data_IF_711986222232
#
_entry.id   IF_711986222232
#
_cell.length_a   1.000
_cell.length_b   1.000
_cell.length_c   1.000
_cell.angle_alpha   90.00
_cell.angle_beta   90.00
_cell.angle_gamma   90.00
#
_symmetry.space_group_name_H-M   'P 1'
#
loop_
_entity.id
_entity.type
_entity.pdbx_description
1 polymer ?
#
# COMPACT_ATOMS: atom_id res chain seq x y z
N UNK A 1 19.87 7.25 -3.72
CA UNK A 1 20.89 6.38 -4.96
C UNK A 1 22.23 6.11 -4.56
N UNK A 2 22.49 4.86 -4.99
CA UNK A 2 24.16 4.75 -4.15
C UNK A 2 25.00 4.79 -5.81
N UNK A 3 26.25 5.53 -4.86
CA UNK A 3 27.59 5.48 -5.99
C UNK A 3 29.05 5.13 -5.68
N UNK A 4 29.34 4.46 -6.10
CA UNK A 4 30.72 3.64 -6.02
C UNK A 4 31.24 4.08 -6.82
N UNK A 5 32.59 4.46 -6.71
CA UNK A 5 33.19 5.38 -7.59
C UNK A 5 32.76 6.27 -8.62
N UNK A 6 32.66 6.51 -9.76
CA UNK A 6 32.00 6.68 -10.78
C UNK A 6 30.80 6.51 -11.28
N UNK A 7 30.19 4.93 -10.86
CA UNK A 7 29.42 4.41 -11.25
C UNK A 7 28.26 4.88 -9.80
N UNK A 8 26.61 5.52 -10.78
CA UNK A 8 25.75 5.59 -10.30
C UNK A 8 24.81 4.46 -10.31
N UNK A 9 24.01 4.09 -8.95
CA UNK A 9 22.91 3.11 -9.39
C UNK A 9 21.51 3.89 -8.89
N UNK A 10 20.74 3.87 -9.37
CA UNK A 10 19.22 4.67 -9.41
C UNK A 10 18.46 3.78 -9.04
N UNK A 11 17.50 3.45 -7.39
CA UNK A 11 16.96 2.57 -7.18
C UNK A 11 15.24 3.15 -7.14
N UNK A 12 14.33 2.29 -7.59
CA UNK A 12 13.01 2.63 -8.26
C UNK A 12 12.47 3.02 -6.69
N UNK A 13 12.82 3.22 -5.67
CA UNK A 13 12.34 3.44 -4.54
C UNK A 13 13.14 5.01 -4.27
N UNK A 14 13.92 5.51 -4.69
CA UNK A 14 14.80 6.60 -4.59
C UNK A 14 14.09 7.76 -5.02
N UNK A 15 13.36 8.67 -4.54
CA UNK A 15 12.69 9.73 -4.61
C UNK A 15 13.42 10.60 -5.79
N UNK A 16 14.15 11.11 -6.73
CA UNK A 16 14.75 12.07 -7.59
C UNK A 16 14.89 12.76 -7.00
N UNK A 17 15.98 13.39 -7.06
CA UNK A 17 16.39 15.00 -6.60
C UNK A 17 15.81 16.07 -7.38
N UNK A 18 15.44 17.58 -7.60
CA UNK A 18 15.11 17.60 -8.49
C UNK A 18 16.36 18.29 -9.77
N UNK A 19 16.12 18.68 -10.92
CA UNK A 19 15.22 19.80 -11.47
C UNK A 19 14.15 18.87 -12.36
N UNK A 20 14.35 17.33 -12.33
CA UNK A 20 13.92 16.84 -14.73
C UNK A 20 14.07 15.60 -13.91
N UNK A 21 13.84 14.55 -12.81
CA UNK A 21 13.56 13.39 -13.14
C UNK A 21 12.01 12.99 -11.99
N UNK A 22 11.37 13.04 -12.69
CA UNK A 22 10.30 12.43 -12.13
C UNK A 22 9.95 10.76 -12.63
N UNK A 23 10.95 10.02 -11.92
CA UNK A 23 10.89 8.68 -11.33
C UNK A 23 10.25 8.02 -10.32
N UNK A 24 9.51 9.29 -9.76
CA UNK A 24 8.68 8.61 -8.81
C UNK A 24 7.72 7.21 -9.45
N UNK A 25 7.97 5.52 -9.10
CA UNK A 25 6.80 5.28 -9.93
C UNK A 25 5.70 5.91 -10.11
N UNK A 26 5.44 6.03 -11.26
CA UNK A 26 3.89 6.81 -11.58
C UNK A 26 2.83 5.47 -11.04
N UNK A 27 1.75 5.89 -10.14
CA UNK A 27 0.66 5.52 -9.38
C UNK A 27 0.48 4.21 -10.54
N UNK A 28 0.12 2.78 -10.06
CA UNK A 28 -0.53 2.24 -11.08
C UNK A 28 -1.45 2.10 -10.70
N UNK A 29 -2.80 1.18 -11.78
CA UNK A 29 -4.25 1.66 -11.22
C UNK A 29 -4.93 0.49 -12.05
N UNK A 30 -5.07 -0.68 -11.27
CA UNK A 30 -5.40 -2.70 -11.51
C UNK A 30 -6.65 -2.35 -11.88
N UNK A 31 -7.76 -2.55 -12.69
CA UNK A 31 -9.13 -3.56 -12.24
C UNK A 31 -9.54 -4.88 -12.55
N UNK A 32 -9.91 -5.13 -12.15
CA UNK A 32 -10.75 -6.87 -12.05
C UNK A 32 -11.21 -6.69 -12.88
N UNK A 33 -11.95 -8.05 -13.45
CA UNK A 33 -13.31 -8.52 -14.40
C UNK A 33 -14.29 -8.58 -13.17
N UNK A 34 -14.49 -8.46 -12.28
CA UNK A 34 -15.26 -8.27 -11.28
C UNK A 34 -15.25 -6.78 -10.45
N UNK A 35 -14.92 -5.88 -11.21
CA UNK A 35 -15.03 -4.56 -10.50
C UNK A 35 -14.34 -3.74 -9.81
N UNK A 36 -13.30 -4.84 -9.41
CA UNK A 36 -12.97 -3.67 -8.17
C UNK A 36 -11.43 -2.77 -9.05
N UNK A 37 -10.99 -1.99 -8.24
CA UNK A 37 -9.95 -1.08 -8.96
C UNK A 37 -8.78 -1.31 -7.68
N UNK A 38 -7.61 -1.36 -8.02
CA UNK A 38 -6.55 -1.08 -7.12
C UNK A 38 -5.74 0.08 -7.25
N UNK A 39 -5.58 0.94 -6.87
CA UNK A 39 -4.22 1.57 -6.63
C UNK A 39 -3.15 1.63 -5.70
N UNK A 40 -1.97 1.25 -6.43
CA UNK A 40 -0.19 0.66 -6.45
C UNK A 40 0.79 1.49 -6.37
N UNK A 41 1.32 1.34 -5.31
CA UNK A 41 2.62 2.60 -5.35
C UNK A 41 3.73 1.22 -4.99
N UNK A 42 4.85 0.93 -4.26
CA UNK A 42 5.23 0.24 -4.06
C UNK A 42 5.05 -0.93 -3.34
N UNK A 43 3.63 -0.74 -3.04
CA UNK A 43 2.53 -1.60 -2.59
C UNK A 43 0.81 -1.35 -2.67
N UNK A 44 0.20 -1.58 -2.18
CA UNK A 44 -1.29 -1.44 -2.96
C UNK A 44 -2.14 -0.32 -1.56
N UNK A 45 -2.17 0.64 -1.84
CA UNK A 45 -2.73 1.89 -0.89
C UNK A 45 -4.16 1.99 -0.72
N UNK A 46 -4.88 1.68 -2.26
CA UNK A 46 -6.45 2.16 -1.71
C UNK A 46 -6.57 0.75 -3.27
N UNK A 47 -7.95 0.62 -2.13
CA UNK A 47 -9.48 -0.31 -3.44
C UNK A 47 -10.70 -0.05 -3.00
N UNK A 48 -10.96 0.23 -4.07
CA UNK A 48 -12.56 0.70 -4.91
C UNK A 48 -13.22 -0.91 -5.13
N UNK A 49 -14.24 -0.73 -4.62
CA UNK A 49 -15.35 -1.41 -4.91
C UNK A 49 -16.72 -1.23 -4.77
N UNK A 50 -17.61 -1.17 -5.76
CA UNK A 50 -18.63 -0.82 -6.03
C UNK A 50 -18.69 0.71 -5.42
N UNK A 51 -17.85 1.73 -5.55
CA UNK A 51 -18.09 3.22 -5.13
C UNK A 51 -17.37 2.89 -3.85
N UNK A 52 -17.53 2.33 -3.02
CA UNK A 52 -16.63 2.28 -1.53
C UNK A 52 -14.70 1.89 -1.94
N UNK A 53 -14.38 3.50 -1.50
CA UNK A 53 -12.92 3.14 -1.53
C UNK A 53 -12.66 3.15 -0.26
N UNK A 54 -11.17 2.55 0.00
CA UNK A 54 -10.49 2.30 1.17
C UNK A 54 -9.23 2.60 0.96
N UNK A 55 -8.77 3.46 1.93
CA UNK A 55 -7.65 3.77 1.81
C UNK A 55 -6.78 3.25 3.06
N UNK A 56 -5.62 2.12 2.58
CA UNK A 56 -5.22 1.25 3.17
C UNK A 56 -3.93 2.06 3.99
N UNK A 57 -3.67 1.88 5.11
CA UNK A 57 -2.65 2.29 6.16
C UNK A 57 -1.72 1.00 6.25
N UNK A 58 -0.74 0.97 5.49
CA UNK A 58 0.12 0.28 5.54
C UNK A 58 1.56 0.41 7.09
N UNK A 59 2.31 -0.66 7.61
CA UNK A 59 3.27 0.05 8.32
C UNK A 59 4.62 0.11 7.71
N UNK A 60 6.04 0.17 8.05
CA UNK A 60 7.10 -0.02 7.17
C UNK A 60 7.67 -1.48 6.74
N UNK A 61 6.87 -2.42 6.72
CA UNK A 61 6.80 -3.55 6.55
C UNK A 61 5.95 -4.15 5.69
N UNK A 62 5.16 -3.33 5.25
CA UNK A 62 3.79 -3.21 4.44
C UNK A 62 2.77 -4.07 5.07
N UNK A 63 2.49 -4.36 6.32
CA UNK A 63 1.53 -4.75 6.85
C UNK A 63 0.67 -3.80 6.95
N UNK A 64 -1.05 -4.33 5.98
CA UNK A 64 -2.02 -3.04 6.45
C UNK A 64 -2.30 -3.17 7.93
N UNK A 65 -2.48 -2.27 8.62
CA UNK A 65 -2.94 -1.67 9.99
C UNK A 65 -3.85 -1.32 10.34
N UNK A 66 -4.34 -0.69 9.56
CA UNK A 66 -5.72 0.35 9.59
C UNK A 66 -6.34 0.22 7.87
N UNK A 67 -7.33 0.65 7.55
CA UNK A 67 -8.36 1.03 6.53
C UNK A 67 -9.58 2.04 6.75
N UNK A 68 -9.22 3.18 6.08
CA UNK A 68 -10.24 4.18 6.25
C UNK A 68 -11.06 4.85 5.26
N UNK A 69 -11.97 5.01 5.36
CA UNK A 69 -13.15 4.90 4.13
C UNK A 69 -12.90 6.82 3.26
N UNK A 70 -13.91 7.14 2.68
CA UNK A 70 -13.60 8.56 1.71
C UNK A 70 -14.13 9.59 2.50
N UNK A 71 -14.82 9.32 3.86
CA UNK A 71 -14.51 10.00 4.67
C UNK A 71 -13.80 10.44 5.71
N UNK A 72 -12.55 9.79 5.49
CA UNK A 72 -11.57 9.39 6.75
C UNK A 72 -12.17 8.98 8.15
N UNK A 73 -12.97 7.78 8.10
CA UNK A 73 -13.52 7.15 8.99
C UNK A 73 -12.62 5.59 8.85
N UNK A 74 -11.82 5.74 9.96
CA UNK A 74 -11.01 4.22 10.55
C UNK A 74 -12.83 3.36 10.52
N UNK A 75 -12.25 2.06 9.65
CA UNK A 75 -13.39 0.97 9.17
C UNK A 75 -12.57 -0.27 8.97
N UNK A 76 -11.54 -0.43 9.52
CA UNK A 76 -11.05 -1.66 10.08
C UNK A 76 -9.82 -0.99 10.49
N UNK A 77 -9.38 -2.01 11.60
CA UNK A 77 -7.88 -2.68 12.34
C UNK A 77 -7.64 -3.56 12.60
N UNK A 78 -6.10 -3.60 12.34
CA UNK A 78 -5.11 -4.98 12.70
C UNK A 78 -4.04 -4.85 13.37
N UNK A 79 -3.79 -5.78 13.97
CA UNK A 79 -2.68 -5.63 15.23
C UNK A 79 -1.84 -7.28 14.67
N UNK A 80 -0.64 -7.01 14.70
CA UNK A 80 0.20 -8.18 14.48
C UNK A 80 1.33 -8.16 15.50
N UNK A 81 1.32 -9.47 16.15
CA UNK A 81 2.76 -9.68 16.79
C UNK A 81 4.08 -9.81 15.35
N UNK A 82 5.10 -9.96 15.93
CA UNK A 82 6.32 -9.89 15.62
C UNK A 82 6.82 -10.72 14.10
N UNK A 83 5.82 -11.89 14.82
CA UNK A 83 5.90 -13.18 13.19
C UNK A 83 4.56 -12.99 12.70
N UNK A 84 3.40 -12.09 12.87
CA UNK A 84 2.84 -11.80 11.58
C UNK A 84 1.01 -12.65 12.33
N UNK A 85 1.14 -13.16 13.61
CA UNK A 85 0.10 -13.87 14.23
C UNK A 85 -0.89 -12.47 14.61
N UNK A 86 -1.91 -12.40 13.99
CA UNK A 86 -3.03 -10.84 14.41
C UNK A 86 -3.48 -11.39 16.27
N UNK A 87 -2.73 -10.05 16.77
CA UNK A 87 -3.19 -10.02 17.78
C UNK A 87 -4.90 -9.34 17.79
N UNK A 88 -5.26 -8.52 17.11
CA UNK A 88 -6.25 -7.72 17.15
C UNK A 88 -6.64 -7.91 15.46
N UNK A 89 -8.12 -8.01 15.69
CA UNK A 89 -8.58 -8.06 14.22
C UNK A 89 -10.07 -8.19 13.77
N UNK A 90 -10.13 -6.64 13.46
CA UNK A 90 -11.44 -5.61 13.51
C UNK A 90 -12.04 -5.65 12.29
N UNK A 91 -11.63 -6.37 11.46
CA UNK A 91 -11.69 -6.01 9.80
C UNK A 91 -12.87 -7.32 9.51
N UNK A 92 -13.90 -6.61 8.53
CA UNK A 92 -14.90 -7.61 7.38
C UNK A 92 -13.67 -7.95 6.75
N UNK A 93 -13.65 -9.27 6.32
CA UNK A 93 -13.04 -9.47 4.89
C UNK A 93 -13.05 -8.66 3.72
N UNK A 94 -14.92 -8.26 3.70
CA UNK A 94 -15.27 -6.88 2.80
C UNK A 94 -14.33 -5.48 2.72
N UNK A 95 -13.35 -5.41 3.96
CA UNK A 95 -12.94 -4.29 4.24
C UNK A 95 -11.74 -4.17 3.48
N UNK A 96 -10.82 -5.23 3.50
CA UNK A 96 -9.29 -5.42 3.42
C UNK A 96 -8.82 -6.65 3.46
N UNK A 97 -8.57 -7.10 2.11
CA UNK A 97 -8.08 -8.51 1.72
C UNK A 97 -6.62 -8.37 2.09
N UNK A 98 -5.61 -7.53 2.50
CA UNK A 98 -4.54 -7.50 2.68
C UNK A 98 -3.81 -7.89 4.18
N UNK A 99 -3.14 -8.59 4.75
CA UNK A 99 -2.77 -8.82 5.91
C UNK A 99 -1.27 -8.57 6.20
N UNK A 100 -0.53 -8.87 7.33
CA UNK A 100 0.66 -9.08 7.60
C UNK A 100 1.61 -8.78 6.51
N UNK A 101 2.94 -7.69 6.45
CA UNK A 101 3.35 -7.64 4.49
C UNK A 101 2.89 -7.57 3.64
N UNK A 102 1.72 -7.18 3.81
CA UNK A 102 0.46 -7.36 2.64
C UNK A 102 0.21 -8.19 1.95
N UNK A 103 0.28 -9.70 2.65
CA UNK A 103 0.15 -10.56 2.16
C UNK A 103 -1.80 -10.61 1.87
N UNK A 104 -2.38 -11.57 1.04
CA UNK A 104 -3.30 -11.44 0.38
C UNK A 104 -4.07 -12.81 0.96
#
# INVERSE_FOLDING_TARGET
TRTFGATTTNFALDCAPAPFRAASALPEVIYTSSGESYLHLPGVIMTEKAGLRRYLLPDGLGSIRQAVDASGVIIGYNEYDPYGNPIVNRQSEIVNPYGFTGEW
#
